data_IF_207062805784
#
_entry.id   IF_207062805784
#
_cell.length_a   1.000
_cell.length_b   1.000
_cell.length_c   1.000
_cell.angle_alpha   90.00
_cell.angle_beta   90.00
_cell.angle_gamma   90.00
#
_symmetry.space_group_name_H-M   'P 1'
#
loop_
_entity.id
_entity.type
_entity.pdbx_description
1 polymer ?
#
# COMPACT_ATOMS: atom_id res chain seq x y z
N UNK A 1 -44.01 13.08 -54.15
CA UNK A 1 -45.37 12.65 -53.21
C UNK A 1 -44.53 11.16 -52.16
N UNK A 2 -44.29 11.19 -51.50
CA UNK A 2 -43.65 10.18 -50.72
C UNK A 2 -43.88 8.68 -50.53
N UNK A 3 -43.00 7.80 -50.08
CA UNK A 3 -43.58 6.86 -48.73
C UNK A 3 -43.92 5.87 -49.66
N UNK A 4 -43.64 4.28 -49.18
CA UNK A 4 -42.95 3.95 -47.66
C UNK A 4 -42.40 2.66 -48.02
N UNK A 5 -41.28 2.17 -47.06
CA UNK A 5 -41.08 1.27 -46.29
C UNK A 5 -41.72 0.72 -45.61
N UNK A 6 -41.64 -0.90 -45.06
CA UNK A 6 -41.93 -1.86 -44.03
C UNK A 6 -43.50 -1.83 -43.79
N UNK A 7 -43.82 -2.86 -43.21
CA UNK A 7 -43.36 -3.55 -42.02
C UNK A 7 -43.67 -5.14 -42.27
N UNK A 8 -42.74 -6.03 -41.39
CA UNK A 8 -42.79 -7.27 -40.63
C UNK A 8 -43.03 -8.30 -40.91
N UNK A 9 -42.27 -9.04 -41.28
CA UNK A 9 -42.45 -10.83 -41.05
C UNK A 9 -41.64 -11.24 -39.82
N UNK A 10 -41.08 -11.04 -38.91
CA UNK A 10 -40.74 -11.96 -37.70
C UNK A 10 -39.92 -13.11 -37.92
N UNK A 11 -38.69 -12.64 -36.98
CA UNK A 11 -38.12 -13.52 -36.16
C UNK A 11 -38.03 -15.47 -36.92
N UNK A 12 -37.03 -15.65 -37.12
CA UNK A 12 -37.04 -17.21 -37.29
C UNK A 12 -36.50 -17.35 -36.23
N UNK A 13 -36.92 -18.34 -35.40
CA UNK A 13 -36.68 -19.32 -34.01
C UNK A 13 -36.98 -20.51 -35.23
N UNK A 14 -36.41 -21.51 -34.82
CA UNK A 14 -36.13 -23.32 -34.85
C UNK A 14 -35.71 -23.25 -33.76
N UNK A 15 -36.85 -23.98 -33.38
CA UNK A 15 -37.57 -24.68 -32.57
C UNK A 15 -36.52 -26.00 -31.98
N UNK A 16 -36.57 -25.61 -30.46
CA UNK A 16 -36.01 -26.47 -29.64
C UNK A 16 -36.42 -27.87 -29.80
N UNK A 17 -35.58 -28.74 -29.69
CA UNK A 17 -36.27 -30.22 -29.72
C UNK A 17 -36.34 -30.25 -27.82
N UNK A 18 -37.33 -30.92 -27.69
CA UNK A 18 -37.71 -31.38 -26.25
C UNK A 18 -37.07 -32.09 -25.36
N UNK A 19 -36.42 -31.92 -24.74
CA UNK A 19 -35.57 -33.19 -23.96
C UNK A 19 -36.22 -33.55 -22.93
N UNK A 20 -36.48 -34.88 -23.04
CA UNK A 20 -37.13 -35.82 -22.09
C UNK A 20 -36.11 -35.82 -20.80
N UNK A 21 -36.91 -35.81 -19.82
CA UNK A 21 -35.92 -35.20 -18.50
C UNK A 21 -35.28 -36.40 -17.66
N UNK A 22 -34.17 -35.58 -17.76
CA UNK A 22 -33.02 -36.22 -17.14
C UNK A 22 -33.09 -36.34 -15.46
N UNK A 23 -33.15 -37.58 -14.86
CA UNK A 23 -33.51 -37.73 -13.38
C UNK A 23 -32.04 -36.75 -13.14
N UNK A 24 -32.40 -35.90 -12.23
CA UNK A 24 -31.27 -34.95 -11.43
C UNK A 24 -29.95 -36.00 -10.71
N UNK A 25 -29.08 -35.80 -10.91
CA UNK A 25 -28.22 -36.59 -10.11
C UNK A 25 -28.11 -35.87 -9.01
N UNK A 26 -27.92 -35.95 -7.65
CA UNK A 26 -28.05 -35.69 -6.19
C UNK A 26 -26.29 -36.04 -6.23
N UNK A 27 -25.49 -34.92 -5.83
CA UNK A 27 -24.00 -35.66 -5.83
C UNK A 27 -23.82 -36.34 -4.87
N UNK A 28 -23.63 -37.76 -4.86
CA UNK A 28 -22.96 -38.42 -3.75
C UNK A 28 -21.87 -38.07 -3.30
N UNK A 29 -22.20 -37.65 -1.89
CA UNK A 29 -20.88 -37.46 -0.97
C UNK A 29 -20.04 -38.89 -1.02
N UNK A 30 -18.59 -37.98 -0.56
CA UNK A 30 -17.78 -39.45 -0.74
C UNK A 30 -17.52 -39.94 0.44
N UNK A 31 -18.00 -40.20 1.66
CA UNK A 31 -18.65 -41.07 2.05
C UNK A 31 -19.60 -42.50 1.88
N UNK A 32 -20.24 -41.38 1.18
CA UNK A 32 -21.37 -42.55 0.29
C UNK A 32 -20.76 -43.42 -1.16
N UNK A 33 -19.92 -43.15 -1.64
CA UNK A 33 -19.34 -43.51 -2.60
C UNK A 33 -18.40 -44.98 -1.83
N UNK A 34 -17.87 -44.17 -0.68
CA UNK A 34 -16.99 -45.13 -0.06
C UNK A 34 -17.82 -46.62 0.67
N UNK A 35 -19.29 -46.00 1.20
CA UNK A 35 -20.10 -47.04 1.37
C UNK A 35 -20.49 -48.19 0.63
N UNK A 36 -21.30 -47.33 -0.52
CA UNK A 36 -21.76 -48.34 -1.45
C UNK A 36 -20.36 -49.30 -2.20
N UNK A 37 -19.19 -48.66 -2.44
CA UNK A 37 -18.15 -49.28 -2.42
C UNK A 37 -17.50 -50.70 -1.88
N UNK A 38 -17.92 -50.69 -0.31
CA UNK A 38 -18.07 -51.04 0.84
C UNK A 38 -18.92 -52.39 0.67
N UNK A 39 -19.90 -51.87 0.62
CA UNK A 39 -21.36 -52.92 0.29
C UNK A 39 -21.42 -54.03 -0.80
N UNK A 40 -20.56 -53.49 -2.22
CA UNK A 40 -20.50 -54.21 -2.75
C UNK A 40 -19.11 -55.00 -3.16
N UNK A 41 -18.61 -54.67 -2.06
CA UNK A 41 -17.08 -55.20 -1.90
C UNK A 41 -17.85 -56.52 -0.82
N UNK A 42 -19.17 -56.49 -0.04
CA UNK A 42 -19.35 -57.96 0.76
C UNK A 42 -20.35 -58.52 0.30
N UNK A 43 -20.93 -58.15 -0.80
CA UNK A 43 -21.81 -58.58 -1.74
C UNK A 43 -20.83 -59.73 -2.88
N UNK A 44 -19.92 -59.41 -3.79
CA UNK A 44 -19.20 -59.91 -4.15
C UNK A 44 -18.25 -61.33 -3.47
N UNK A 45 -18.29 -60.82 -2.17
CA UNK A 45 -17.42 -61.94 -1.00
C UNK A 45 -18.79 -63.06 -0.62
N UNK A 46 -20.18 -62.81 -0.41
CA UNK A 46 -21.20 -63.92 -0.32
C UNK A 46 -21.51 -64.20 -1.64
N UNK A 47 -21.35 -64.06 -2.34
CA UNK A 47 -21.02 -64.54 -4.12
C UNK A 47 -19.86 -65.90 -4.33
N UNK A 48 -18.98 -65.88 -3.50
CA UNK A 48 -17.60 -66.81 -3.44
C UNK A 48 -18.40 -68.23 -2.86
N UNK A 49 -19.33 -68.48 -2.11
CA UNK A 49 -19.64 -69.90 -1.71
C UNK A 49 -21.11 -70.35 -2.22
N UNK A 50 -20.56 -70.83 -3.55
CA UNK A 50 -21.53 -72.37 -4.29
C UNK A 50 -20.94 -72.76 -5.05
N UNK A 51 -20.69 -74.22 -4.68
CA UNK A 51 -19.81 -75.02 -5.93
C UNK A 51 -20.75 -75.60 -6.56
N UNK A 52 -20.93 -75.27 -7.93
CA UNK A 52 -21.62 -75.78 -8.94
C UNK A 52 -20.55 -76.08 -10.33
N UNK A 53 -20.45 -77.47 -10.11
CA UNK A 53 -19.93 -77.91 -11.30
C UNK A 53 -20.21 -78.05 -12.42
N UNK A 54 -19.26 -77.49 -13.85
CA UNK A 54 -19.34 -77.96 -15.02
C UNK A 54 -17.99 -77.42 -15.86
N UNK A 55 -18.14 -78.53 -16.33
CA UNK A 55 -16.54 -78.97 -17.13
C UNK A 55 -16.83 -77.63 -18.63
N UNK A 56 -15.61 -76.86 -18.73
CA UNK A 56 -15.02 -76.44 -20.22
C UNK A 56 -13.79 -76.14 -20.64
N UNK A 57 -13.28 -76.32 -21.53
CA UNK A 57 -12.17 -76.89 -21.96
C UNK A 57 -11.06 -75.94 -21.35
N UNK A 58 -9.74 -76.11 -21.20
CA UNK A 58 -8.57 -75.52 -20.46
C UNK A 58 -7.97 -74.60 -21.70
N UNK A 59 -8.60 -74.20 -23.02
CA UNK A 59 -7.70 -72.94 -23.40
C UNK A 59 -8.52 -71.60 -23.30
N UNK A 60 -10.00 -71.92 -22.79
CA UNK A 60 -10.82 -70.56 -22.98
C UNK A 60 -10.17 -69.62 -21.93
N UNK A 61 -9.68 -70.90 -20.90
CA UNK A 61 -9.93 -69.77 -18.57
C UNK A 61 -8.90 -69.25 -19.06
N UNK A 62 -7.51 -69.65 -20.25
CA UNK A 62 -6.43 -68.48 -20.06
C UNK A 62 -6.44 -67.55 -20.98
N UNK A 63 -7.47 -67.54 -21.55
CA UNK A 63 -7.64 -66.30 -22.58
C UNK A 63 -8.35 -65.07 -21.87
N UNK A 64 -9.55 -65.58 -21.11
CA UNK A 64 -9.87 -64.61 -19.94
C UNK A 64 -9.44 -64.40 -18.85
N UNK A 65 -8.31 -65.08 -18.41
CA UNK A 65 -7.01 -64.50 -17.52
C UNK A 65 -6.40 -63.58 -17.63
N UNK A 66 -5.78 -63.84 -19.30
CA UNK A 66 -5.16 -63.04 -19.90
C UNK A 66 -5.68 -61.89 -20.30
N UNK A 67 -6.66 -61.73 -20.48
CA UNK A 67 -7.38 -60.62 -20.91
C UNK A 67 -8.02 -59.45 -19.34
N UNK A 68 -8.02 -60.25 -18.22
CA UNK A 68 -8.53 -59.52 -17.18
C UNK A 68 -6.70 -59.20 -16.83
N UNK A 69 -5.94 -59.97 -16.66
CA UNK A 69 -4.67 -59.50 -16.29
C UNK A 69 -4.30 -57.93 -16.97
N UNK A 70 -4.41 -58.45 -18.73
CA UNK A 70 -4.43 -56.93 -19.30
C UNK A 70 -5.35 -55.79 -19.32
N UNK A 71 -6.81 -55.78 -18.63
CA UNK A 71 -7.62 -54.84 -17.96
C UNK A 71 -7.15 -54.26 -16.36
N UNK A 72 -6.68 -54.96 -15.76
CA UNK A 72 -5.78 -55.17 -14.45
C UNK A 72 -4.71 -54.17 -15.27
N UNK A 73 -3.80 -54.27 -15.86
CA UNK A 73 -2.32 -53.78 -16.27
C UNK A 73 -2.68 -52.51 -16.87
N UNK A 74 -3.50 -52.37 -17.88
CA UNK A 74 -4.58 -51.20 -18.25
C UNK A 74 -4.85 -49.60 -17.20
N UNK A 75 -5.39 -50.63 -16.07
CA UNK A 75 -6.06 -50.07 -15.33
C UNK A 75 -5.06 -49.56 -14.41
N UNK A 76 -4.01 -50.48 -13.61
CA UNK A 76 -3.13 -49.95 -13.10
C UNK A 76 -2.14 -49.15 -13.76
N UNK A 77 -2.11 -48.73 -14.79
CA UNK A 77 -1.72 -47.24 -15.82
C UNK A 77 -2.35 -46.49 -16.05
N UNK A 78 -3.61 -46.43 -15.21
CA UNK A 78 -4.61 -45.47 -15.41
C UNK A 78 -4.40 -44.87 -14.12
N UNK A 79 -4.37 -45.87 -13.14
CA UNK A 79 -3.90 -45.35 -11.79
C UNK A 79 -2.60 -44.66 -11.28
N UNK A 80 -1.92 -44.51 -12.21
CA UNK A 80 -0.18 -43.76 -12.01
C UNK A 80 -0.77 -42.29 -11.47
N UNK A 81 -0.52 -42.23 -9.78
CA UNK A 81 -0.56 -40.57 -9.78
C UNK A 81 0.68 -39.50 -10.69
N UNK A 82 -0.18 -38.87 -11.61
CA UNK A 82 0.09 -37.91 -12.56
C UNK A 82 1.07 -36.93 -12.25
N UNK A 83 1.55 -37.25 -11.04
CA UNK A 83 3.13 -36.59 -10.31
C UNK A 83 3.99 -36.59 -10.94
N UNK A 84 4.46 -37.09 -12.27
CA UNK A 84 5.22 -37.20 -13.41
C UNK A 84 5.18 -36.47 -14.15
N UNK A 85 4.45 -35.04 -14.20
CA UNK A 85 4.31 -34.21 -15.10
C UNK A 85 5.32 -32.77 -14.98
N UNK A 86 6.05 -32.28 -15.77
CA UNK A 86 7.33 -31.94 -15.55
C UNK A 86 7.13 -30.62 -14.98
N UNK A 87 6.06 -30.17 -14.93
CA UNK A 87 6.21 -29.03 -13.35
C UNK A 87 6.26 -29.94 -12.11
N UNK A 88 5.84 -31.13 -11.53
CA UNK A 88 6.03 -32.07 -10.42
C UNK A 88 7.38 -32.42 -10.26
N UNK A 89 8.44 -32.24 -10.93
CA UNK A 89 9.98 -32.69 -11.18
C UNK A 89 10.21 -31.06 -11.00
N UNK A 90 9.91 -30.06 -11.93
CA UNK A 90 10.36 -28.37 -11.90
C UNK A 90 10.06 -28.04 -10.04
N UNK A 91 9.07 -28.39 -9.83
CA UNK A 91 8.67 -27.89 -8.17
C UNK A 91 9.48 -28.28 -7.41
N UNK A 92 9.62 -29.48 -7.23
CA UNK A 92 10.74 -30.45 -6.51
C UNK A 92 11.90 -30.17 -6.77
N UNK A 93 12.84 -29.77 -7.76
CA UNK A 93 13.85 -29.30 -7.67
C UNK A 93 14.13 -27.43 -7.70
N UNK A 94 12.93 -27.00 -7.75
CA UNK A 94 13.24 -25.45 -7.50
C UNK A 94 13.14 -25.45 -5.95
N UNK A 95 12.09 -25.66 -5.25
CA UNK A 95 12.24 -26.38 -3.86
C UNK A 95 13.15 -26.92 -3.25
N UNK A 96 14.32 -27.78 -3.33
CA UNK A 96 15.13 -28.11 -3.22
C UNK A 96 16.17 -26.81 -3.30
N UNK A 97 16.45 -26.22 -4.04
CA UNK A 97 17.45 -25.42 -4.57
C UNK A 97 17.31 -24.28 -3.60
N UNK A 98 15.93 -23.96 -3.52
CA UNK A 98 15.38 -22.93 -2.98
C UNK A 98 15.08 -22.90 -1.16
N UNK A 99 14.83 -23.99 -0.69
CA UNK A 99 15.43 -24.62 0.78
C UNK A 99 16.67 -24.24 1.18
N UNK A 100 17.96 -24.92 0.23
CA UNK A 100 18.81 -24.93 0.26
C UNK A 100 19.62 -23.53 0.51
N UNK A 101 19.03 -22.54 -0.23
CA UNK A 101 19.35 -20.96 -0.17
C UNK A 101 19.02 -20.56 0.86
N UNK A 102 17.68 -20.61 1.69
CA UNK A 102 16.94 -20.23 2.67
C UNK A 102 18.34 -20.57 3.89
N UNK A 103 18.42 -21.63 3.86
CA UNK A 103 19.20 -22.76 5.06
C UNK A 103 20.40 -22.15 5.08
N UNK A 104 21.32 -21.45 3.87
CA UNK A 104 22.17 -20.72 3.69
C UNK A 104 22.18 -18.89 4.38
N UNK A 105 21.07 -18.74 4.16
CA UNK A 105 21.31 -17.36 4.88
C UNK A 105 20.95 -17.42 6.02
N UNK A 106 20.07 -18.64 6.93
CA UNK A 106 19.28 -18.62 7.98
C UNK A 106 20.91 -18.63 8.87
N UNK A 107 21.79 -19.25 8.30
CA UNK A 107 23.35 -20.19 9.37
C UNK A 107 24.73 -18.65 8.87
N UNK A 108 24.10 -18.22 7.92
CA UNK A 108 24.97 -17.00 7.49
C UNK A 108 24.51 -15.66 8.62
N UNK A 109 26.00 -15.68 9.69
CA UNK A 109 25.55 -14.28 10.77
C UNK A 109 25.47 -12.88 9.73
N UNK A 110 26.33 -12.81 8.85
CA UNK A 110 25.63 -11.00 7.58
C UNK A 110 24.96 -10.90 6.97
N UNK A 111 23.76 -12.02 7.45
CA UNK A 111 22.40 -12.09 6.88
C UNK A 111 21.29 -11.52 8.36
N UNK A 112 21.75 -11.85 9.24
CA UNK A 112 20.80 -11.71 10.48
C UNK A 112 21.67 -9.74 10.68
N UNK A 113 23.24 -9.44 10.79
CA UNK A 113 23.51 -8.16 10.89
C UNK A 113 23.03 -7.58 9.65
N UNK A 114 22.97 -7.86 8.68
CA UNK A 114 22.15 -6.70 8.00
C UNK A 114 20.73 -6.28 7.81
N UNK A 115 19.93 -7.14 7.77
CA UNK A 115 18.49 -7.26 8.97
C UNK A 115 18.36 -6.54 9.62
N UNK A 116 19.42 -6.92 10.59
CA UNK A 116 19.08 -6.52 12.36
C UNK A 116 19.33 -4.73 12.30
N UNK A 117 20.65 -4.83 11.55
CA UNK A 117 20.17 -2.88 11.28
C UNK A 117 19.11 -2.38 10.28
N UNK A 118 18.63 -3.20 9.60
CA UNK A 118 17.83 -2.73 9.15
C UNK A 118 16.54 -2.02 9.98
N UNK A 119 16.39 -3.26 10.62
CA UNK A 119 15.27 -3.08 11.91
C UNK A 119 15.89 -2.12 12.92
N UNK A 120 16.72 -1.85 13.21
CA UNK A 120 17.41 -0.95 14.15
C UNK A 120 16.94 0.45 13.24
N UNK A 121 17.24 0.91 12.42
CA UNK A 121 17.41 2.23 11.40
C UNK A 121 15.39 2.29 11.54
N UNK A 122 14.56 1.38 10.94
CA UNK A 122 13.61 1.68 11.26
C UNK A 122 12.73 2.24 12.37
N UNK A 123 13.56 1.43 13.45
CA UNK A 123 12.54 1.50 15.19
C UNK A 123 13.51 2.80 15.48
N UNK A 124 14.58 3.57 14.64
CA UNK A 124 15.36 4.44 15.53
C UNK A 124 14.46 5.85 14.46
N UNK A 125 13.89 5.53 13.45
CA UNK A 125 12.98 6.90 12.33
C UNK A 125 11.60 6.82 13.15
N UNK A 126 11.12 5.45 13.75
CA UNK A 126 9.76 5.95 14.44
C UNK A 126 9.89 6.12 15.60
N UNK A 127 11.04 6.26 16.40
CA UNK A 127 10.72 6.93 17.54
C UNK A 127 11.07 8.44 17.58
N UNK A 128 12.01 8.89 16.00
CA UNK A 128 11.59 10.22 16.14
C UNK A 128 10.71 10.74 15.51
N UNK A 129 10.25 10.23 15.05
CA UNK A 129 8.40 10.38 14.32
C UNK A 129 7.60 10.24 15.55
N UNK A 130 7.89 9.31 16.46
CA UNK A 130 6.68 9.55 18.08
C UNK A 130 7.01 10.49 18.63
N UNK A 131 8.54 11.07 18.81
CA UNK A 131 8.45 12.34 19.40
C UNK A 131 8.04 13.35 18.45
N UNK A 132 8.31 14.07 17.09
CA UNK A 132 7.50 14.76 16.55
C UNK A 132 5.97 15.13 16.68
N UNK A 133 5.37 14.07 16.95
CA UNK A 133 3.78 14.07 16.56
C UNK A 133 4.01 14.43 18.38
N UNK A 134 4.71 14.11 19.02
CA UNK A 134 4.23 13.97 20.92
C UNK A 134 4.65 15.51 20.98
N UNK A 135 5.64 15.97 20.49
CA UNK A 135 5.88 17.64 20.66
C UNK A 135 4.55 18.34 20.12
N UNK A 136 4.33 19.57 20.97
CA UNK A 136 3.71 20.97 20.81
C UNK A 136 4.40 21.72 19.72
N UNK A 137 3.64 21.97 19.04
CA UNK A 137 4.03 23.49 18.00
C UNK A 137 3.03 24.61 18.43
N UNK A 138 3.62 25.88 18.47
CA UNK A 138 3.03 26.98 18.93
C UNK A 138 2.41 27.58 18.06
N UNK A 139 1.24 27.89 17.84
CA UNK A 139 0.20 28.88 16.90
C UNK A 139 0.58 30.49 17.15
N UNK A 140 0.31 30.84 16.05
CA UNK A 140 0.94 32.35 15.21
C UNK A 140 -0.33 33.21 15.11
N UNK A 141 -0.68 34.11 15.90
CA UNK A 141 -1.72 35.15 15.99
C UNK A 141 -0.94 36.35 15.05
N UNK A 142 -1.83 36.03 13.79
CA UNK A 142 -1.61 36.87 12.62
C UNK A 142 -2.28 38.63 12.62
N UNK A 143 -3.21 38.47 13.36
CA UNK A 143 -4.05 39.44 13.08
C UNK A 143 -3.49 40.38 14.81
N UNK A 144 -3.36 40.01 15.79
CA UNK A 144 -2.52 40.34 16.83
C UNK A 144 -3.80 40.68 17.76
N UNK A 145 -5.03 40.24 17.48
CA UNK A 145 -5.80 40.80 18.97
C UNK A 145 -6.12 39.69 20.01
N UNK A 146 -4.74 38.52 20.06
CA UNK A 146 -4.94 38.23 21.51
C UNK A 146 -3.85 39.14 22.41
N UNK A 147 -3.32 39.93 21.91
CA UNK A 147 -2.65 40.77 22.52
C UNK A 147 -3.66 41.94 23.39
N UNK A 148 -2.97 42.06 24.49
CA UNK A 148 -3.30 43.57 25.37
C UNK A 148 -2.41 44.55 25.28
N UNK A 149 -2.86 45.36 24.60
CA UNK A 149 -2.00 46.45 24.32
C UNK A 149 -2.00 47.59 25.03
N UNK A 150 -2.69 47.99 26.43
CA UNK A 150 -2.62 48.85 27.10
C UNK A 150 -2.69 48.35 28.38
N UNK A 151 -2.79 46.91 28.79
CA UNK A 151 -2.05 46.27 29.99
C UNK A 151 -3.31 46.47 31.03
N UNK A 152 -4.68 46.60 30.68
CA UNK A 152 -6.10 46.62 31.84
C UNK A 152 -6.10 44.82 31.95
N UNK A 153 -5.55 43.79 30.81
CA UNK A 153 -6.11 42.50 31.20
C UNK A 153 -6.80 42.01 30.46
N UNK A 154 -7.88 42.55 29.18
CA UNK A 154 -8.45 42.21 28.70
C UNK A 154 -7.80 42.26 27.18
N UNK A 155 -7.96 40.78 26.20
CA UNK A 155 -6.97 40.65 25.12
C UNK A 155 -7.87 41.69 24.25
N UNK A 156 -7.35 42.37 23.07
CA UNK A 156 -8.18 43.42 22.22
C UNK A 156 -9.55 43.04 21.57
N UNK A 157 -9.40 41.27 20.62
CA UNK A 157 -10.11 40.79 20.52
C UNK A 157 -11.37 40.70 20.99
N UNK A 158 -11.41 40.69 22.59
CA UNK A 158 -12.33 40.95 23.12
C UNK A 158 -13.00 41.70 23.41
N UNK A 159 -11.90 42.79 23.51
CA UNK A 159 -12.43 44.22 23.68
C UNK A 159 -12.97 44.62 22.55
N UNK A 160 -13.00 44.42 21.21
CA UNK A 160 -13.45 44.88 19.87
C UNK A 160 -15.01 44.04 20.12
N UNK A 161 -15.25 42.55 20.34
CA UNK A 161 -16.77 42.40 20.33
C UNK A 161 -17.23 43.10 21.59
N UNK A 162 -16.98 43.96 23.13
CA UNK A 162 -17.73 44.25 23.90
C UNK A 162 -17.81 45.82 23.17
N UNK A 163 -17.12 46.39 22.02
CA UNK A 163 -17.43 47.77 22.15
C UNK A 163 -16.43 48.46 22.86
N UNK A 164 -15.68 48.00 23.35
CA UNK A 164 -14.21 48.92 24.92
C UNK A 164 -13.10 49.44 23.51
N UNK A 165 -12.47 50.01 24.08
CA UNK A 165 -11.24 50.61 23.04
C UNK A 165 -9.64 50.12 23.66
N UNK A 166 -9.78 49.28 23.10
CA UNK A 166 -8.13 48.27 23.01
C UNK A 166 -6.61 49.13 23.36
N UNK A 167 -6.85 50.43 23.30
CA UNK A 167 -5.75 51.23 23.56
C UNK A 167 -6.31 52.12 24.58
N UNK A 168 -6.87 52.38 25.59
CA UNK A 168 -7.38 53.31 26.77
C UNK A 168 -7.83 51.66 27.77
N UNK A 169 -6.79 51.87 28.59
CA UNK A 169 -5.83 51.05 30.21
C UNK A 169 -7.82 51.24 30.91
N UNK A 170 -8.31 52.34 30.45
CA UNK A 170 -9.77 52.66 31.21
C UNK A 170 -11.15 52.02 30.53
N UNK A 171 -10.97 51.73 29.18
CA UNK A 171 -12.01 51.46 28.59
C UNK A 171 -11.97 49.79 28.33
N UNK A 172 -12.58 49.12 29.03
CA UNK A 172 -12.87 47.87 29.30
C UNK A 172 -13.81 47.03 29.90
N UNK A 173 -14.35 45.84 29.36
CA UNK A 173 -15.56 45.11 29.70
C UNK A 173 -16.35 45.37 31.50
N UNK A 174 -17.02 45.50 32.01
CA UNK A 174 -17.40 45.69 33.31
C UNK A 174 -17.00 43.71 33.79
N UNK A 175 -15.62 44.45 34.72
CA UNK A 175 -15.11 43.21 35.78
C UNK A 175 -15.69 42.41 36.28
N UNK A 176 -17.49 42.95 37.13
CA UNK A 176 -18.11 42.49 37.28
C UNK A 176 -18.94 41.17 36.48
N UNK A 177 -19.19 41.49 35.39
CA UNK A 177 -20.00 40.89 34.41
C UNK A 177 -19.39 40.00 33.21
N UNK A 178 -17.98 40.63 33.02
CA UNK A 178 -17.46 39.73 32.27
C UNK A 178 -16.00 39.58 32.40
N UNK A 179 -15.38 38.28 32.82
CA UNK A 179 -13.70 38.35 32.54
C UNK A 179 -12.94 38.33 31.61
N UNK A 180 -11.96 38.68 31.88
CA UNK A 180 -11.03 38.37 30.29
C UNK A 180 -10.32 37.06 30.06
N UNK A 181 -10.79 37.06 28.95
CA UNK A 181 -10.77 35.73 28.28
C UNK A 181 -8.97 35.65 28.23
N UNK A 182 -8.64 34.14 27.97
CA UNK A 182 -7.10 33.87 27.79
C UNK A 182 -6.63 34.07 26.56
N UNK A 183 -5.72 34.69 26.74
CA UNK A 183 -4.92 34.70 24.99
C UNK A 183 -5.22 33.46 24.10
N UNK A 184 -4.77 32.53 24.49
CA UNK A 184 -5.08 30.91 23.79
C UNK A 184 -6.79 31.16 23.14
N UNK A 185 -7.71 31.56 23.56
CA UNK A 185 -8.97 31.46 22.55
C UNK A 185 -8.81 32.72 21.58
N UNK A 186 -8.05 33.39 21.19
CA UNK A 186 -7.56 34.38 20.29
C UNK A 186 -6.59 34.04 19.43
N UNK A 187 -5.88 32.53 19.29
CA UNK A 187 -4.42 32.47 18.45
C UNK A 187 -4.88 31.26 17.16
N UNK A 188 -6.12 30.47 17.72
CA UNK A 188 -6.27 29.21 17.01
C UNK A 188 -7.92 29.43 16.84
N UNK A 189 -8.53 31.34 16.04
CA UNK A 189 -9.92 30.84 15.88
C UNK A 189 -10.98 30.50 14.85
N UNK A 190 -10.47 30.24 13.74
CA UNK A 190 -11.11 29.41 12.67
C UNK A 190 -10.40 28.50 12.08
N UNK A 191 -11.13 27.63 12.08
CA UNK A 191 -10.60 26.20 10.89
C UNK A 191 -10.46 26.52 9.36
N UNK A 192 -9.46 25.61 8.39
CA UNK A 192 -9.72 26.02 7.52
C UNK A 192 -11.12 24.91 7.29
N UNK A 193 -12.12 25.88 6.65
CA UNK A 193 -13.20 24.78 6.08
C UNK A 193 -13.07 25.05 4.79
N UNK A 194 -12.63 23.68 4.08
CA UNK A 194 -12.27 22.94 2.88
C UNK A 194 -13.40 22.07 2.62
N UNK A 195 -13.82 21.65 1.88
CA UNK A 195 -14.56 20.50 1.68
C UNK A 195 -13.74 19.31 0.62
N UNK A 196 -12.87 19.70 -0.06
CA UNK A 196 -11.90 19.08 -0.70
C UNK A 196 -12.51 19.36 -3.03
N UNK A 197 -13.83 19.94 -2.78
CA UNK A 197 -14.74 19.72 -3.98
C UNK A 197 -14.27 21.01 -4.79
N UNK A 198 -13.24 20.50 -5.89
CA UNK A 198 -12.86 21.39 -7.15
C UNK A 198 -13.90 22.22 -7.91
N UNK A 199 -15.39 21.66 -7.39
CA UNK A 199 -16.15 22.82 -8.87
C UNK A 199 -16.61 23.41 -7.53
N UNK A 200 -16.76 23.68 -6.45
CA UNK A 200 -16.99 24.57 -5.48
C UNK A 200 -15.75 25.77 -5.24
N UNK A 201 -16.03 26.95 -5.87
CA UNK A 201 -15.05 27.59 -5.37
C UNK A 201 -15.45 28.46 -4.35
N UNK A 202 -16.24 28.44 -3.52
CA UNK A 202 -16.60 29.33 -2.34
C UNK A 202 -16.96 28.66 -0.86
N UNK A 203 -15.88 28.92 -0.46
CA UNK A 203 -16.05 27.79 1.28
C UNK A 203 -15.09 29.02 2.42
N UNK A 204 -14.84 28.28 3.03
CA UNK A 204 -14.36 29.07 4.02
C UNK A 204 -15.63 29.56 5.09
N UNK A 205 -15.86 29.98 6.45
CA UNK A 205 -16.72 30.59 6.99
C UNK A 205 -16.31 31.19 8.55
N UNK A 206 -16.87 31.92 8.68
CA UNK A 206 -16.37 32.79 10.23
C UNK A 206 -17.08 32.35 11.42
N UNK A 207 -16.07 31.85 12.10
CA UNK A 207 -16.79 30.99 13.19
C UNK A 207 -16.99 32.05 14.37
N UNK A 208 -16.22 33.21 14.41
CA UNK A 208 -16.09 33.85 15.56
C UNK A 208 -16.91 34.81 15.61
N UNK A 209 -17.50 35.66 14.16
CA UNK A 209 -18.58 36.38 13.93
C UNK A 209 -17.67 37.67 13.63
N UNK A 210 -16.44 37.66 13.85
CA UNK A 210 -15.76 39.12 13.67
C UNK A 210 -16.39 39.91 12.44
N UNK A 211 -16.41 39.23 11.12
CA UNK A 211 -16.81 39.67 9.56
C UNK A 211 -17.45 39.91 9.51
N UNK A 212 -18.80 39.15 10.20
CA UNK A 212 -20.44 38.78 10.39
C UNK A 212 -20.86 40.10 11.10
N UNK A 213 -20.27 40.48 12.61
CA UNK A 213 -20.55 40.84 13.61
C UNK A 213 -21.60 39.70 14.55
N UNK A 214 -21.72 39.18 14.42
CA UNK A 214 -22.39 37.62 15.09
C UNK A 214 -21.99 37.40 16.60
N UNK A 215 -22.57 37.58 17.66
CA UNK A 215 -22.09 37.15 18.75
C UNK A 215 -21.14 38.93 19.56
N UNK A 216 -21.53 39.81 18.78
CA UNK A 216 -21.09 41.21 18.99
C UNK A 216 -22.07 41.75 19.79
N UNK A 217 -21.55 42.71 20.78
CA UNK A 217 -22.47 43.53 21.67
C UNK A 217 -22.71 44.66 20.75
N UNK A 218 -22.30 45.20 19.87
CA UNK A 218 -22.87 45.91 18.98
C UNK A 218 -22.45 45.72 17.64
N UNK A 219 -23.53 44.98 17.17
CA UNK A 219 -23.03 44.40 15.12
C UNK A 219 -23.28 45.20 14.26
N UNK A 220 -22.87 46.66 14.55
CA UNK A 220 -22.75 47.57 13.52
C UNK A 220 -21.68 47.88 13.77
N UNK A 221 -20.39 47.55 14.70
CA UNK A 221 -19.65 48.16 15.28
C UNK A 221 -18.51 48.50 14.42
N UNK A 222 -17.67 50.09 14.42
CA UNK A 222 -16.78 50.47 13.54
C UNK A 222 -15.75 49.32 13.45
N UNK A 223 -15.43 48.47 13.83
CA UNK A 223 -14.28 47.32 13.68
C UNK A 223 -14.66 46.15 12.82
N UNK A 224 -16.19 46.32 12.94
CA UNK A 224 -16.80 45.36 11.41
C UNK A 224 -16.20 46.01 10.57
N UNK A 225 -15.53 44.82 9.46
CA UNK A 225 -15.57 45.27 8.37
C UNK A 225 -16.58 45.70 7.09
N UNK A 226 -16.80 47.44 6.85
CA UNK A 226 -17.50 48.24 6.06
C UNK A 226 -18.21 47.24 5.26
N UNK A 227 -16.93 46.34 4.10
CA UNK A 227 -17.25 45.77 2.92
C UNK A 227 -17.09 44.28 3.45
N UNK A 228 -18.34 43.43 3.37
CA UNK A 228 -18.10 41.97 3.48
C UNK A 228 -17.64 40.76 3.01
N UNK A 229 -17.93 41.76 1.50
CA UNK A 229 -17.46 40.94 0.40
C UNK A 229 -16.63 41.73 -0.18
N UNK A 230 -15.10 41.31 -0.17
CA UNK A 230 -14.16 41.88 -0.55
C UNK A 230 -13.30 41.50 -2.07
N UNK A 231 -13.86 39.87 -2.15
CA UNK A 231 -14.04 39.20 -3.14
C UNK A 231 -14.86 39.48 -4.14
N UNK A 232 -15.65 40.40 -3.98
CA UNK A 232 -16.74 40.55 -4.96
C UNK A 232 -17.28 39.58 -5.45
N UNK A 233 -17.62 38.27 -4.64
CA UNK A 233 -18.09 36.87 -5.65
C UNK A 233 -19.73 37.11 -5.53
N UNK A 234 -20.44 37.82 -4.49
CA UNK A 234 -22.03 37.49 -4.26
C UNK A 234 -22.28 37.12 -3.02
N UNK A 235 -21.07 36.71 -2.13
CA UNK A 235 -21.19 36.04 -1.14
C UNK A 235 -20.53 37.07 0.08
N UNK A 236 -21.40 36.95 1.38
CA UNK A 236 -20.56 38.00 2.93
C UNK A 236 -19.56 36.96 3.34
N UNK A 237 -18.38 36.78 3.80
CA UNK A 237 -17.69 36.23 4.77
C UNK A 237 -16.99 35.09 4.18
N UNK A 238 -16.06 35.26 2.76
CA UNK A 238 -16.34 33.73 2.41
C UNK A 238 -15.03 33.97 2.31
N UNK A 239 -14.34 32.45 1.70
CA UNK A 239 -13.13 32.42 0.80
C UNK A 239 -13.55 32.05 -0.67
N UNK A 240 -12.72 32.73 -1.67
CA UNK A 240 -12.64 32.24 -3.10
C UNK A 240 -11.48 31.71 -2.89
N UNK A 241 -11.72 30.38 -3.50
CA UNK A 241 -10.74 29.54 -4.37
C UNK A 241 -10.81 29.40 -5.84
N UNK A 242 -9.71 29.93 -6.37
CA UNK A 242 -9.67 30.09 -7.54
C UNK A 242 -8.53 29.32 -8.33
N UNK A 243 -9.59 28.32 -8.89
CA UNK A 243 -9.37 26.59 -9.14
C UNK A 243 -8.73 26.53 -11.14
N UNK A 244 -7.79 25.66 -11.48
CA UNK A 244 -8.23 25.17 -12.74
C UNK A 244 -8.69 23.83 -12.82
N UNK A 245 -9.58 24.07 -13.19
CA UNK A 245 -10.48 23.26 -13.37
C UNK A 245 -10.35 21.21 -14.56
N UNK A 246 -8.71 21.52 -15.04
CA UNK A 246 -7.95 20.66 -15.85
C UNK A 246 -7.36 19.90 -14.92
N UNK A 247 -6.44 21.03 -14.19
CA UNK A 247 -5.30 20.32 -13.17
C UNK A 247 -5.95 20.09 -12.01
N UNK A 248 -7.07 20.41 -11.32
CA UNK A 248 -7.89 20.56 -10.28
C UNK A 248 -6.30 20.99 -9.13
N UNK A 249 -6.02 22.32 -9.46
CA UNK A 249 -5.12 23.06 -8.74
C UNK A 249 -5.79 24.48 -8.40
N UNK A 250 -5.83 24.76 -6.91
CA UNK A 250 -5.55 26.01 -6.46
C UNK A 250 -4.85 26.52 -6.73
N UNK A 251 -4.44 27.84 -7.24
CA UNK A 251 -3.46 28.78 -8.07
C UNK A 251 -3.66 29.93 -7.38
N UNK A 252 -4.84 30.70 -6.62
CA UNK A 252 -5.03 32.22 -5.78
C UNK A 252 -6.56 31.53 -5.19
N UNK A 253 -5.89 32.48 -3.90
CA UNK A 253 -6.91 32.27 -2.68
C UNK A 253 -7.48 33.52 -2.23
N UNK A 254 -8.72 33.89 -2.19
CA UNK A 254 -8.79 35.30 -1.83
C UNK A 254 -10.28 35.29 -0.92
N UNK A 255 -9.36 35.55 0.31
CA UNK A 255 -10.44 35.90 1.32
C UNK A 255 -11.35 37.16 1.19
N UNK A 256 -12.16 37.05 2.07
CA UNK A 256 -13.05 38.30 2.41
C UNK A 256 -12.51 38.79 3.93
N UNK A 257 -12.29 39.83 4.31
CA UNK A 257 -11.60 40.20 5.43
C UNK A 257 -12.30 39.22 6.54
N UNK A 258 -11.15 38.92 7.76
CA UNK A 258 -11.58 38.13 9.12
C UNK A 258 -12.39 37.10 8.81
N UNK A 259 -12.07 35.92 7.88
CA UNK A 259 -12.53 34.57 7.08
C UNK A 259 -11.77 33.47 7.58
N UNK A 260 -11.58 32.35 8.09
CA UNK A 260 -10.67 31.28 7.86
C UNK A 260 -9.20 31.63 9.14
N UNK A 261 -9.46 33.07 9.46
CA UNK A 261 -8.31 33.59 10.35
C UNK A 261 -7.37 33.21 11.66
N UNK A 262 -6.19 32.97 11.63
CA UNK A 262 -5.48 32.32 12.47
C UNK A 262 -5.63 30.36 12.81
N UNK A 263 -5.83 29.88 11.72
CA UNK A 263 -6.36 28.32 11.65
C UNK A 263 -5.59 27.89 12.47
N UNK A 264 -5.78 26.62 12.85
CA UNK A 264 -4.85 25.73 14.27
C UNK A 264 -3.45 25.32 13.49
N UNK A 265 -2.40 26.25 13.91
CA UNK A 265 -1.06 25.56 13.28
C UNK A 265 -0.37 24.04 13.63
N UNK A 266 -1.41 23.91 14.96
CA UNK A 266 -0.84 22.45 15.83
C UNK A 266 -1.40 21.58 14.58
N UNK A 267 -2.60 21.42 14.52
CA UNK A 267 -2.91 20.56 13.95
C UNK A 267 -2.51 20.33 12.23
N UNK A 268 -2.12 21.57 11.68
CA UNK A 268 -1.76 21.67 10.25
C UNK A 268 -0.79 21.23 9.65
N UNK A 269 0.65 21.41 11.19
CA UNK A 269 1.73 21.32 11.38
C UNK A 269 1.85 19.62 11.64
N UNK A 270 0.99 19.33 12.59
CA UNK A 270 1.27 17.77 12.78
C UNK A 270 0.49 16.74 11.27
N UNK A 271 -0.54 17.41 10.58
CA UNK A 271 -0.91 16.43 9.31
C UNK A 271 -0.13 16.74 8.49
N UNK A 272 0.82 17.79 8.21
CA UNK A 272 2.27 18.02 7.17
C UNK A 272 2.91 17.28 7.94
N UNK A 273 3.55 17.02 8.54
CA UNK A 273 4.67 15.91 9.54
C UNK A 273 4.09 14.96 9.04
N UNK A 274 3.00 14.57 9.54
CA UNK A 274 2.48 13.33 9.33
C UNK A 274 2.81 12.20 7.83
N UNK A 275 2.29 13.23 6.71
CA UNK A 275 1.89 13.04 5.41
C UNK A 275 3.45 13.05 5.16
N UNK A 276 4.30 13.76 5.08
CA UNK A 276 5.50 14.01 5.02
C UNK A 276 6.50 13.34 5.21
N UNK A 277 6.23 12.49 6.63
CA UNK A 277 6.43 10.87 7.20
C UNK A 277 6.04 10.10 6.27
N UNK A 278 5.00 9.59 6.14
CA UNK A 278 4.59 8.26 5.48
C UNK A 278 5.15 8.20 3.95
N UNK A 279 4.86 9.57 3.27
CA UNK A 279 5.44 9.47 1.73
C UNK A 279 7.18 9.57 1.67
N UNK A 280 7.86 10.59 3.06
CA UNK A 280 8.86 10.73 2.51
C UNK A 280 10.19 9.16 3.48
N UNK A 281 9.38 8.89 4.25
CA UNK A 281 9.77 7.63 4.65
C UNK A 281 10.08 6.40 3.88
N UNK A 282 8.41 6.08 3.30
CA UNK A 282 8.35 4.91 2.21
C UNK A 282 9.40 5.77 0.84
N UNK A 283 9.45 6.43 1.02
CA UNK A 283 11.13 6.74 -0.92
C UNK A 283 11.96 6.59 -0.32
N UNK A 284 12.37 7.28 0.69
CA UNK A 284 13.94 7.61 1.27
C UNK A 284 13.99 6.18 2.44
N UNK A 285 13.33 5.39 3.31
CA UNK A 285 13.45 4.78 3.84
C UNK A 285 13.41 2.74 3.68
N UNK A 286 12.11 2.48 3.21
CA UNK A 286 12.12 1.75 2.56
C UNK A 286 12.15 0.88 0.89
N UNK A 287 12.00 1.92 -0.17
CA UNK A 287 12.34 2.12 -1.36
C UNK A 287 13.91 2.06 -2.22
N UNK A 288 14.23 3.61 -1.19
CA UNK A 288 15.95 3.70 -1.02
C UNK A 288 16.57 3.06 -0.44
N UNK A 289 16.82 3.26 1.20
CA UNK A 289 17.82 2.61 1.93
C UNK A 289 17.89 1.38 1.81
N UNK A 290 16.34 0.72 2.23
CA UNK A 290 16.54 -1.01 2.77
C UNK A 290 16.06 -1.73 1.14
N UNK A 291 15.54 -0.83 0.15
CA UNK A 291 15.25 -1.54 -1.32
C UNK A 291 17.01 -1.76 -1.76
N UNK A 292 17.87 -1.11 -1.64
CA UNK A 292 18.92 -1.20 -2.32
C UNK A 292 19.96 -2.14 -1.50
N UNK A 293 19.90 -1.63 -0.62
CA UNK A 293 21.33 -2.34 0.64
C UNK A 293 21.13 -4.06 0.82
N UNK A 294 19.59 -4.21 0.91
CA UNK A 294 19.27 -5.44 1.57
C UNK A 294 19.87 -6.46 0.08
N UNK A 295 18.74 -6.18 -0.98
CA UNK A 295 19.40 -7.00 -2.10
C UNK A 295 21.24 -6.19 -2.34
N UNK A 296 21.73 -5.84 -2.50
CA UNK A 296 23.58 -5.18 -2.59
C UNK A 296 23.95 -6.14 -1.34
N UNK A 297 23.82 -7.07 -0.09
CA UNK A 297 24.33 -7.45 1.00
C UNK A 297 24.04 -9.15 0.50
N UNK A 298 22.56 -9.32 0.44
CA UNK A 298 22.15 -10.69 0.20
C UNK A 298 22.41 -11.31 -0.96
N UNK A 299 21.72 -10.74 -2.20
CA UNK A 299 21.94 -11.37 -3.39
C UNK A 299 23.32 -11.88 -4.07
N UNK A 300 24.25 -10.56 -3.87
CA UNK A 300 25.65 -10.64 -4.22
C UNK A 300 26.46 -11.78 -3.51
N UNK A 301 26.22 -12.03 -1.92
CA UNK A 301 26.36 -12.71 -1.31
C UNK A 301 26.25 -14.19 -1.56
N UNK A 302 25.21 -14.58 -2.25
CA UNK A 302 24.31 -15.65 -2.48
C UNK A 302 25.30 -16.50 -3.41
N UNK A 303 25.78 -15.79 -4.52
CA UNK A 303 26.44 -16.34 -6.30
C UNK A 303 27.77 -16.08 -5.71
N UNK A 304 28.94 -15.14 -5.04
CA UNK A 304 30.23 -15.24 -5.29
C UNK A 304 30.74 -16.63 -3.90
N UNK A 305 30.28 -16.69 -3.10
CA UNK A 305 30.55 -18.21 -2.07
C UNK A 305 30.65 -18.95 -3.21
N UNK A 306 29.44 -19.47 -3.99
CA UNK A 306 29.44 -20.36 -4.60
C UNK A 306 30.30 -20.81 -5.96
N UNK A 307 30.27 -20.06 -6.27
CA UNK A 307 31.43 -19.22 -7.41
C UNK A 307 32.86 -19.61 -6.75
N UNK A 308 33.35 -18.77 -5.89
CA UNK A 308 34.41 -18.64 -5.28
C UNK A 308 34.82 -20.48 -5.13
N UNK A 309 33.52 -21.52 -4.32
CA UNK A 309 33.99 -22.71 -3.74
C UNK A 309 33.92 -23.70 -4.90
N UNK A 310 33.84 -23.42 -6.35
CA UNK A 310 33.43 -24.32 -7.63
C UNK A 310 32.81 -25.52 -7.23
N UNK A 311 31.85 -25.18 -6.14
CA UNK A 311 30.86 -26.46 -5.84
C UNK A 311 29.79 -26.14 -6.87
N UNK A 312 29.35 -25.66 -8.00
CA UNK A 312 28.17 -25.36 -9.08
C UNK A 312 28.24 -26.70 -9.61
N UNK A 313 29.55 -27.08 -9.95
CA UNK A 313 30.05 -28.03 -10.72
C UNK A 313 29.65 -29.38 -10.38
N UNK A 314 29.84 -29.69 -9.04
CA UNK A 314 28.95 -30.70 -8.28
C UNK A 314 27.68 -30.98 -7.97
N UNK A 315 27.12 -29.78 -7.91
CA UNK A 315 25.42 -30.17 -7.95
C UNK A 315 25.24 -30.30 -9.52
N UNK A 316 25.90 -30.54 -10.43
CA UNK A 316 25.52 -30.81 -11.57
C UNK A 316 25.52 -32.16 -12.29
N UNK A 317 25.08 -33.04 -11.59
CA UNK A 317 25.00 -34.60 -11.62
C UNK A 317 23.99 -34.96 -13.29
N UNK A 318 23.44 -33.33 -14.08
CA UNK A 318 22.13 -33.48 -14.61
C UNK A 318 22.91 -32.23 -15.23
N UNK A 319 22.88 -32.12 -17.22
CA UNK A 319 22.64 -30.70 -17.84
C UNK A 319 21.44 -30.08 -17.41
N UNK A 320 21.64 -28.85 -16.22
CA UNK A 320 20.67 -28.15 -16.11
C UNK A 320 21.18 -27.09 -16.41
N UNK A 321 20.12 -25.82 -17.30
CA UNK A 321 20.55 -24.81 -17.75
C UNK A 321 20.48 -23.81 -16.54
N UNK A 322 21.68 -22.88 -16.89
CA UNK A 322 22.53 -21.96 -15.98
C UNK A 322 21.80 -21.07 -15.55
N UNK A 323 20.74 -20.83 -16.06
CA UNK A 323 19.51 -19.58 -16.20
C UNK A 323 17.88 -20.27 -14.59
N UNK A 324 18.18 -21.56 -14.91
CA UNK A 324 17.06 -22.56 -13.63
C UNK A 324 17.92 -22.16 -12.53
N UNK A 325 18.94 -22.44 -12.45
CA UNK A 325 19.81 -22.51 -10.96
C UNK A 325 19.32 -20.91 -10.64
N UNK A 326 19.86 -20.17 -11.16
CA UNK A 326 20.04 -18.52 -10.77
C UNK A 326 18.38 -18.19 -10.29
N UNK A 327 17.25 -18.30 -11.55
CA UNK A 327 15.82 -18.38 -10.83
C UNK A 327 15.39 -19.03 -9.64
N UNK A 328 15.88 -20.16 -9.41
CA UNK A 328 15.79 -21.20 -8.14
C UNK A 328 16.25 -20.06 -6.59
N UNK A 329 17.60 -19.50 -7.25
CA UNK A 329 17.93 -18.81 -6.14
C UNK A 329 17.77 -17.32 -5.56
N UNK A 330 17.33 -17.12 -6.73
CA UNK A 330 16.19 -15.56 -6.51
C UNK A 330 14.90 -16.25 -5.83
N UNK A 331 14.00 -17.07 -6.07
CA UNK A 331 13.28 -17.91 -5.33
C UNK A 331 13.54 -17.05 -3.94
N UNK A 332 14.69 -18.27 -3.61
CA UNK A 332 14.90 -18.10 -2.27
C UNK A 332 15.33 -16.81 -1.80
N UNK A 333 16.08 -16.24 -2.76
CA UNK A 333 16.29 -14.72 -1.68
C UNK A 333 14.83 -14.00 -1.54
N UNK A 334 13.86 -14.23 -2.64
CA UNK A 334 12.53 -13.29 -2.29
C UNK A 334 11.61 -14.02 -1.22
N UNK A 335 11.91 -15.01 -1.62
CA UNK A 335 11.38 -15.61 0.29
C UNK A 335 11.78 -15.56 1.15
N UNK A 336 12.97 -14.68 1.12
CA UNK A 336 13.30 -14.25 2.92
C UNK A 336 13.28 -12.86 2.50
N UNK A 337 13.60 -11.71 1.70
CA UNK A 337 13.64 -10.64 1.75
C UNK A 337 12.46 -10.01 1.91
N UNK A 338 11.11 -10.25 0.69
CA UNK A 338 9.35 -9.88 1.13
C UNK A 338 8.94 -9.99 2.20
N UNK A 339 9.16 -11.38 2.83
CA UNK A 339 8.35 -11.48 4.39
C UNK A 339 8.83 -10.41 4.98
N UNK A 340 10.39 -10.14 5.06
CA UNK A 340 11.32 -9.24 6.06
C UNK A 340 10.67 -7.94 5.90
N UNK A 341 10.61 -7.07 4.69
CA UNK A 341 10.08 -5.89 4.50
C UNK A 341 8.62 -5.72 4.95
N UNK A 342 7.91 -6.72 4.28
CA UNK A 342 6.33 -6.63 4.47
C UNK A 342 5.84 -6.56 6.22
N UNK A 343 6.85 -7.49 7.18
CA UNK A 343 7.04 -7.07 8.51
C UNK A 343 7.39 -5.90 8.77
N UNK A 344 8.51 -5.22 8.17
CA UNK A 344 8.63 -3.84 8.83
C UNK A 344 7.71 -3.02 8.16
N UNK A 345 7.33 -2.66 7.13
CA UNK A 345 6.05 -1.77 6.93
C UNK A 345 5.05 -2.29 7.63
N UNK A 346 4.61 -3.09 8.00
CA UNK A 346 3.14 -3.70 8.55
C UNK A 346 3.09 -2.54 10.13
N UNK A 347 4.60 -3.14 10.82
CA UNK A 347 5.05 -2.36 12.01
C UNK A 347 5.00 -0.96 11.99
N UNK A 348 5.46 -0.51 10.53
CA UNK A 348 5.99 1.06 10.56
C UNK A 348 4.74 1.55 10.65
N UNK A 349 3.29 1.11 9.42
CA UNK A 349 1.92 1.62 9.18
C UNK A 349 0.80 1.74 10.48
N UNK A 350 1.17 0.29 11.33
CA UNK A 350 0.35 0.18 12.58
C UNK A 350 1.31 1.27 13.40
N UNK A 351 2.18 1.65 13.37
CA UNK A 351 2.77 2.28 14.36
C UNK A 351 2.80 4.14 13.93
N UNK A 352 2.40 4.25 13.01
CA UNK A 352 1.69 5.69 12.41
C UNK A 352 0.41 5.72 12.12
N UNK A 353 -0.06 4.87 12.27
CA UNK A 353 -1.75 4.70 12.35
C UNK A 353 -2.13 4.99 13.49
N UNK A 354 -1.45 4.63 14.31
CA UNK A 354 -2.11 4.98 15.79
C UNK A 354 -1.51 6.66 16.20
N UNK A 355 -0.20 7.15 15.95
CA UNK A 355 0.17 7.91 16.11
C UNK A 355 0.00 9.05 15.12
N UNK A 356 -0.80 8.78 14.55
CA UNK A 356 -1.63 10.08 13.35
C UNK A 356 -2.29 10.84 14.22
N UNK A 357 -2.36 12.29 13.81
CA UNK A 357 -3.57 13.22 13.86
C UNK A 357 -4.85 13.20 13.32
N UNK A 358 -5.85 11.63 13.85
CA UNK A 358 -7.10 11.94 13.81
C UNK A 358 -7.98 12.12 14.55
N UNK A 359 -9.22 11.90 14.04
CA UNK A 359 -10.54 12.29 15.07
C UNK A 359 -11.04 10.76 15.68
N UNK A 360 -9.97 9.57 14.90
CA UNK A 360 -10.17 8.38 15.54
C UNK A 360 -8.56 7.76 16.13
N UNK A 361 -9.26 7.07 16.44
CA UNK A 361 -8.28 6.11 17.53
C UNK A 361 -7.15 5.44 16.47
N UNK A 362 -7.69 5.26 15.03
CA UNK A 362 -6.87 4.29 14.03
C UNK A 362 -7.18 5.28 12.85
N UNK A 363 -6.18 5.76 12.08
CA UNK A 363 -6.46 6.32 10.84
C UNK A 363 -6.29 5.32 9.83
N UNK A 364 -7.45 4.44 8.99
CA UNK A 364 -7.50 3.51 8.19
C UNK A 364 -7.09 4.04 6.72
N UNK A 365 -7.38 5.61 6.52
CA UNK A 365 -6.95 6.00 5.09
C UNK A 365 -5.55 6.14 4.93
N UNK A 366 -4.47 6.08 5.29
CA UNK A 366 -3.00 6.25 5.24
C UNK A 366 -2.64 4.54 4.80
N UNK A 367 -3.14 3.57 5.05
CA UNK A 367 -2.96 2.22 5.08
C UNK A 367 -3.29 1.84 3.22
N UNK A 368 -3.37 2.86 2.70
CA UNK A 368 -3.58 2.70 1.04
C UNK A 368 -2.31 3.27 0.52
N UNK A 369 -1.84 4.00 0.99
CA UNK A 369 -0.26 4.59 1.11
C UNK A 369 0.79 3.73 1.36
N UNK A 370 0.90 2.97 2.64
CA UNK A 370 1.60 1.93 2.89
C UNK A 370 1.00 0.66 2.29
N UNK A 371 0.22 0.18 1.51
CA UNK A 371 -0.06 -0.61 0.33
C UNK A 371 0.92 -0.26 -0.42
N UNK A 372 0.78 1.09 -0.99
CA UNK A 372 1.98 1.32 -2.25
C UNK A 372 3.29 0.98 -1.90
N UNK A 373 3.81 1.54 -0.92
CA UNK A 373 4.83 1.84 -0.72
C UNK A 373 5.55 0.04 -0.26
N UNK A 374 4.67 -0.71 0.28
CA UNK A 374 5.12 -2.12 0.68
C UNK A 374 5.09 -2.63 -1.34
N UNK A 375 4.65 -2.19 -2.11
CA UNK A 375 4.35 -2.74 -3.45
C UNK A 375 5.98 -2.55 -4.40
N UNK A 376 6.32 -1.36 -4.05
CA UNK A 376 6.83 -0.47 -4.52
C UNK A 376 8.56 -1.02 -3.90
N UNK A 377 8.25 -1.47 -3.11
CA UNK A 377 9.48 -2.12 -2.48
C UNK A 377 9.73 -3.69 -2.57
N UNK A 378 8.39 -4.25 -2.93
CA UNK A 378 9.06 -5.41 -3.34
C UNK A 378 9.40 -5.82 -4.75
N UNK A 379 8.95 -4.76 -5.49
CA UNK A 379 9.21 -4.62 -6.71
C UNK A 379 10.68 -3.77 -7.34
N UNK A 380 10.89 -3.04 -6.29
CA UNK A 380 12.34 -2.06 -6.61
C UNK A 380 13.60 -3.89 -5.94
N UNK A 381 12.95 -4.68 -4.81
CA UNK A 381 14.09 -5.10 -3.96
C UNK A 381 14.04 -6.57 -5.16
N UNK A 382 13.04 -7.04 -5.99
CA UNK A 382 12.92 -8.07 -6.96
C UNK A 382 13.97 -7.42 -8.14
N UNK A 383 13.89 -6.21 -8.76
CA UNK A 383 14.73 -5.47 -9.73
C UNK A 383 16.24 -5.81 -9.33
N UNK A 384 16.24 -4.98 -7.83
CA UNK A 384 18.03 -4.67 -7.50
C UNK A 384 18.41 -6.65 -7.30
N UNK A 385 17.75 -7.23 -6.52
CA UNK A 385 17.96 -8.56 -6.61
C UNK A 385 18.32 -9.44 -7.56
N UNK A 386 17.92 -9.52 -8.75
CA UNK A 386 18.22 -9.40 -10.32
C UNK A 386 19.62 -8.83 -10.47
N UNK A 387 19.40 -7.88 -10.38
CA UNK A 387 20.29 -7.16 -10.79
C UNK A 387 21.74 -7.24 -10.87
N UNK A 388 22.23 -7.28 -8.90
CA UNK A 388 22.97 -7.84 -8.64
C UNK A 388 23.37 -9.67 -8.46
N UNK A 389 22.30 -10.13 -8.42
CA UNK A 389 22.77 -11.73 -8.57
C UNK A 389 23.31 -11.92 -10.25
N UNK A 390 22.62 -11.05 -11.26
CA UNK A 390 23.34 -11.43 -12.33
C UNK A 390 24.90 -10.54 -12.33
N UNK A 391 24.82 -9.33 -12.21
CA UNK A 391 26.24 -9.06 -11.89
C UNK A 391 27.44 -9.66 -10.97
N UNK A 392 26.98 -10.66 -10.19
CA UNK A 392 27.56 -11.44 -9.19
C UNK A 392 28.18 -12.61 -10.12
N UNK A 393 27.22 -13.42 -10.68
CA UNK A 393 27.29 -14.17 -11.89
C UNK A 393 28.41 -13.94 -12.83
N UNK A 394 28.19 -12.45 -13.84
CA UNK A 394 28.75 -12.60 -15.01
C UNK A 394 30.10 -12.21 -14.90
N UNK A 395 30.52 -11.64 -13.61
CA UNK A 395 31.86 -11.29 -13.15
C UNK A 395 32.68 -11.89 -11.91
N UNK A 396 33.05 -12.89 -11.74
CA UNK A 396 33.49 -13.60 -10.37
C UNK A 396 34.43 -12.49 -9.39
N UNK A 397 35.41 -11.53 -10.45
CA UNK A 397 36.66 -10.65 -9.66
C UNK A 397 35.92 -9.56 -9.51
N UNK A 398 35.21 -8.90 -10.24
CA UNK A 398 35.02 -7.85 -10.50
C UNK A 398 33.53 -7.23 -10.38
N UNK A 399 32.51 -8.40 -9.76
CA UNK A 399 31.39 -8.13 -10.23
C UNK A 399 30.73 -7.09 -8.48
N UNK A 400 31.37 -7.41 -7.51
CA UNK A 400 31.05 -7.23 -6.19
C UNK A 400 31.43 -5.11 -6.58
N UNK A 401 32.47 -4.98 -7.15
CA UNK A 401 32.59 -3.64 -7.52
C UNK A 401 31.72 -2.84 -8.51
N UNK A 402 31.63 -4.12 -9.50
CA UNK A 402 30.59 -3.26 -10.60
C UNK A 402 29.18 -3.08 -9.75
N UNK A 403 28.84 -3.86 -8.60
CA UNK A 403 27.57 -3.94 -7.81
C UNK A 403 27.51 -2.44 -6.50
N UNK A 404 28.89 -2.55 -6.32
CA UNK A 404 29.03 -1.46 -5.90
C UNK A 404 28.95 0.09 -6.92
N UNK A 405 29.40 0.41 -7.64
CA UNK A 405 29.26 1.14 -8.34
C UNK A 405 28.11 1.58 -8.79
N UNK A 406 27.34 0.45 -9.03
CA UNK A 406 25.93 0.48 -9.82
C UNK A 406 25.32 0.95 -8.23
N UNK A 407 25.28 0.75 -7.28
CA UNK A 407 24.89 0.87 -6.28
C UNK A 407 24.66 2.40 -5.74
N UNK A 408 26.22 2.74 -5.98
CA UNK A 408 26.19 4.55 -6.28
C UNK A 408 25.71 5.30 -7.21
N UNK A 409 25.75 5.31 -8.92
CA UNK A 409 24.80 5.56 -9.26
C UNK A 409 23.54 5.34 -9.36
N UNK A 410 22.54 4.42 -8.40
CA UNK A 410 21.58 4.51 -8.00
C UNK A 410 21.32 5.71 -7.00
N UNK A 411 22.00 5.45 -5.98
CA UNK A 411 22.29 6.57 -5.08
C UNK A 411 21.99 7.84 -5.36
N UNK A 412 22.98 8.25 -6.64
CA UNK A 412 22.66 9.40 -6.34
C UNK A 412 21.30 10.00 -7.70
N UNK A 413 21.29 9.07 -8.75
CA UNK A 413 19.70 9.07 -9.29
C UNK A 413 18.90 9.22 -7.87
N UNK A 414 18.79 8.04 -7.43
CA UNK A 414 17.42 8.44 -6.49
C UNK A 414 17.21 10.12 -6.09
N UNK A 415 18.43 10.51 -5.96
CA UNK A 415 18.76 11.92 -4.68
C UNK A 415 18.57 13.03 -5.79
N UNK A 416 18.56 13.03 -7.29
CA UNK A 416 18.36 13.70 -8.00
C UNK A 416 16.45 13.38 -9.01
N UNK A 417 15.94 12.27 -8.43
CA UNK A 417 14.57 12.15 -8.49
C UNK A 417 13.59 12.77 -7.51
N UNK A 418 14.79 12.76 -6.14
CA UNK A 418 13.85 13.77 -5.19
C UNK A 418 13.89 15.53 -5.49
N UNK A 419 14.94 15.69 -5.95
CA UNK A 419 15.35 17.17 -6.26
C UNK A 419 14.97 17.60 -7.35
N UNK A 420 14.40 16.58 -8.41
CA UNK A 420 14.27 17.10 -9.79
C UNK A 420 13.82 15.76 -10.90
N UNK A 421 12.25 15.55 -10.24
CA UNK A 421 12.03 14.54 -10.32
C UNK A 421 11.59 14.53 -12.17
N UNK A 422 11.74 15.30 -13.07
CA UNK A 422 11.40 15.80 -14.35
C UNK A 422 12.94 15.55 -14.80
N UNK A 423 13.88 15.03 -14.45
CA UNK A 423 14.95 15.02 -15.10
C UNK A 423 15.13 13.86 -15.78
N UNK A 424 15.66 14.01 -17.37
CA UNK A 424 15.46 12.44 -17.85
C UNK A 424 16.47 11.39 -17.89
N UNK A 425 17.51 11.61 -17.26
CA UNK A 425 17.99 10.78 -16.90
C UNK A 425 17.94 10.16 -15.30
N UNK A 426 17.10 10.22 -15.00
CA UNK A 426 16.47 9.81 -13.44
C UNK A 426 15.96 8.21 -13.77
N UNK A 427 15.10 8.38 -14.85
CA UNK A 427 14.22 7.14 -15.68
C UNK A 427 15.22 6.42 -15.75
N UNK A 428 16.15 6.19 -16.47
CA UNK A 428 17.34 5.04 -16.42
C UNK A 428 17.24 4.22 -15.33
N UNK A 429 16.94 4.89 -13.74
CA UNK A 429 17.53 4.54 -12.34
C UNK A 429 16.25 2.84 -12.34
N UNK A 430 16.30 2.39 -11.35
CA UNK A 430 15.36 1.81 -10.67
C UNK A 430 14.42 2.32 -9.39
N UNK A 431 15.63 2.87 -9.07
CA UNK A 431 14.98 3.93 -7.85
C UNK A 431 14.12 5.00 -8.07
N UNK A 432 14.15 5.39 -9.23
CA UNK A 432 13.28 6.37 -9.67
C UNK A 432 12.10 6.23 -9.91
N UNK A 433 11.95 4.79 -10.91
CA UNK A 433 10.37 3.85 -10.71
C UNK A 433 9.98 3.92 -9.63
N UNK A 434 11.06 2.87 -8.54
CA UNK A 434 10.18 2.85 -7.34
C UNK A 434 9.70 3.99 -6.13
N UNK A 435 10.38 5.28 -6.28
CA UNK A 435 9.76 6.50 -5.97
C UNK A 435 8.18 6.90 -6.54
N UNK A 436 8.39 6.86 -8.33
CA UNK A 436 7.16 6.71 -9.09
C UNK A 436 6.29 6.72 -8.51
N UNK A 437 6.21 5.05 -8.23
CA UNK A 437 5.51 4.03 -7.95
C UNK A 437 4.55 4.70 -6.50
N UNK A 438 5.43 5.45 -5.83
CA UNK A 438 4.92 5.76 -4.48
C UNK A 438 4.28 7.14 -4.46
N UNK A 439 4.71 8.10 -5.29
CA UNK A 439 3.90 9.02 -5.54
C UNK A 439 2.71 9.08 -6.11
N UNK A 440 2.62 7.49 -7.11
CA UNK A 440 0.73 7.50 -7.74
C UNK A 440 0.25 7.17 -6.81
N UNK A 441 0.34 6.55 -4.99
CA UNK A 441 -0.22 5.81 -3.93
C UNK A 441 -0.66 7.10 -3.32
N UNK A 442 0.39 7.98 -3.34
CA UNK A 442 -0.32 9.08 -2.63
C UNK A 442 -1.49 10.13 -2.79
N UNK A 443 -2.47 9.79 -2.27
CA UNK A 443 -4.00 10.36 -2.16
C UNK A 443 -3.83 11.89 -1.86
#
# INVERSE_FOLDING_TARGET
>A
MNMEDDPTDFIRTPKVPEESPQPESIPQTFEQQVEDARNAQMVEAAQLTEPTQQSMPAAAAGAAVAQIQRVQAQAAQVMRPLTDTVWSKLDRKATAVTEFTLRQYRTKNSTWVVLGIGMVFVAMILMFYGEAMSSGFDSVDNDGDSYDYDGDGYPTGQERIYGTNPWDENSHPDPELVAPDPPEKWIDEDGIDWDGDYSNSNQGYDDDGDCTGEGWVDSESFEIPYNQDTNRDGINCNVRYTMNSTTQTIYMINADPNVDEDPDDEAFLKESLHRAFVLGFGKIGFAFLIGIFVPLFLATGLVRDEMERGTLHYIMGKPIARAEILAYRLLGYIALVWPYVTVLILITAIVTGFLAPSDSIFRFHDMSAWLGVLLASWLVMLAYGTIFCTLGVVSPKFGLWIAIGFGVWEFAMAMISLGAPNFPLTWLSVSHWGIEIINCTSV
#
